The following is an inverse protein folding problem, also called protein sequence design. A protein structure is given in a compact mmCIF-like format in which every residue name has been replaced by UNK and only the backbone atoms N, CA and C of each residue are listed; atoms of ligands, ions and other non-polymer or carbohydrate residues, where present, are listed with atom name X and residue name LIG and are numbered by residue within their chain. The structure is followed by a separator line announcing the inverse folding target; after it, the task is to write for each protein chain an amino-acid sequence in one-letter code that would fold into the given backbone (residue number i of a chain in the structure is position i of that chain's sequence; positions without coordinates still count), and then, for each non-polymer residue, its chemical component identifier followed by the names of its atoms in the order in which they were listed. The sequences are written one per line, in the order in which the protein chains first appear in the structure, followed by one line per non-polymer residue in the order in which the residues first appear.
data_IF_579835688363
#
_entry.id   IF_579835688363
#
_cell.length_a   1.000
_cell.length_b   1.000
_cell.length_c   1.000
_cell.angle_alpha   90.00
_cell.angle_beta   90.00
_cell.angle_gamma   90.00
#
_symmetry.space_group_name_H-M   'P 1'
#
loop_
_entity.id
_entity.type
_entity.pdbx_description
1 polymer ?
#
# COMPACT_ATOMS: atom_id res chain seq x y z
N UNK A 1 33.79 -16.96 10.69
CA UNK A 1 32.94 -18.26 9.61
C UNK A 1 31.88 -16.77 9.61
N UNK A 2 31.87 -15.61 8.80
CA UNK A 2 30.30 -15.03 8.77
C UNK A 2 29.70 -15.67 7.78
N UNK A 3 28.21 -15.81 8.40
CA UNK A 3 27.13 -16.11 7.96
C UNK A 3 26.64 -14.90 7.03
N UNK A 4 26.89 -14.89 5.74
CA UNK A 4 26.33 -14.11 4.01
C UNK A 4 24.83 -14.11 4.40
N UNK A 5 24.36 -12.88 4.91
CA UNK A 5 22.80 -12.93 4.97
C UNK A 5 22.78 -12.24 3.42
N UNK A 6 22.39 -13.24 3.05
CA UNK A 6 21.57 -12.77 1.40
C UNK A 6 20.87 -11.91 0.97
N UNK A 7 21.27 -10.81 0.97
CA UNK A 7 19.84 -9.59 0.78
C UNK A 7 18.86 -9.76 -0.43
N UNK A 8 17.56 -10.65 0.33
CA UNK A 8 16.82 -10.76 -1.09
C UNK A 8 16.03 -9.49 -1.82
N UNK A 9 16.10 -9.83 -2.42
CA UNK A 9 16.25 -8.52 -3.26
C UNK A 9 14.00 -7.65 -3.14
N UNK A 10 14.08 -6.94 -2.53
CA UNK A 10 12.57 -6.27 -2.50
C UNK A 10 11.79 -6.25 -3.65
N UNK A 11 11.10 -6.80 -4.45
CA UNK A 11 10.10 -6.41 -5.17
C UNK A 11 9.62 -4.86 -4.94
N UNK A 12 9.74 -4.31 -6.62
CA UNK A 12 10.00 -2.40 -6.65
C UNK A 12 8.30 -2.33 -5.75
N UNK A 13 8.21 -2.02 -4.93
CA UNK A 13 7.40 -1.59 -4.17
C UNK A 13 7.13 0.12 -4.32
N UNK A 14 6.08 0.41 -4.80
CA UNK A 14 5.53 2.10 -5.38
C UNK A 14 4.88 2.34 -4.24
N UNK A 15 5.31 3.43 -4.01
CA UNK A 15 4.39 4.85 -3.17
C UNK A 15 3.88 5.91 -4.15
N UNK A 16 2.48 6.12 -3.95
CA UNK A 16 1.78 7.75 -4.95
C UNK A 16 1.51 8.21 -4.06
N UNK A 17 2.05 9.95 -3.87
CA UNK A 17 1.36 10.67 -2.99
C UNK A 17 0.72 11.65 -3.97
N UNK A 18 -0.55 12.06 -3.43
CA UNK A 18 -1.16 13.28 -4.00
C UNK A 18 -1.13 14.00 -3.27
N UNK A 19 -0.32 15.22 -3.95
CA UNK A 19 -0.35 17.35 -2.66
C UNK A 19 -1.57 17.77 -3.32
N UNK A 20 -1.81 18.38 -2.51
CA UNK A 20 -3.07 19.68 -2.62
C UNK A 20 -2.59 20.59 -3.77
N UNK A 21 -3.82 21.00 -3.96
CA UNK A 21 -3.67 22.40 -5.53
C UNK A 21 -2.88 23.00 -5.22
N UNK A 22 -2.19 23.60 -4.65
CA UNK A 22 -1.20 24.74 -3.82
C UNK A 22 0.14 24.51 -4.77
N UNK A 23 0.76 23.34 -4.95
CA UNK A 23 2.10 22.81 -5.00
C UNK A 23 2.94 23.18 -4.73
N UNK A 24 2.84 22.90 -2.97
CA UNK A 24 3.98 22.99 -2.23
C UNK A 24 3.62 21.22 -1.59
N UNK A 25 4.95 21.44 -1.74
CA UNK A 25 5.40 20.04 -1.25
C UNK A 25 5.84 19.83 0.03
N UNK A 26 5.06 20.01 1.21
CA UNK A 26 4.50 19.89 2.57
C UNK A 26 5.42 18.92 2.66
N UNK A 27 6.14 18.28 2.84
CA UNK A 27 7.27 16.79 3.44
C UNK A 27 5.90 15.60 4.27
N UNK A 28 5.80 14.93 3.97
CA UNK A 28 4.74 13.58 5.20
C UNK A 28 4.79 14.06 6.24
N UNK A 29 6.04 14.72 6.67
CA UNK A 29 5.80 14.84 8.16
C UNK A 29 5.05 16.39 8.62
N UNK A 30 3.91 16.47 7.47
CA UNK A 30 3.00 17.59 7.73
C UNK A 30 1.70 17.20 7.87
N UNK A 31 1.33 16.06 8.57
CA UNK A 31 0.14 15.27 8.94
C UNK A 31 -0.30 15.07 10.19
N UNK A 32 0.38 15.83 11.19
CA UNK A 32 -0.08 16.67 12.59
C UNK A 32 1.46 16.95 12.78
N UNK A 33 1.24 17.97 14.01
CA UNK A 33 1.97 18.71 14.36
C UNK A 33 2.91 17.57 15.76
N UNK A 34 2.29 16.30 15.98
CA UNK A 34 2.58 15.43 16.70
C UNK A 34 2.79 13.80 16.23
N UNK A 35 1.88 13.49 15.59
CA UNK A 35 1.84 12.14 14.87
C UNK A 35 2.79 11.89 13.68
N UNK A 36 3.82 11.14 13.86
CA UNK A 36 4.75 11.42 12.80
C UNK A 36 4.63 9.59 11.71
N UNK A 37 3.88 9.70 10.71
CA UNK A 37 3.37 8.61 9.91
C UNK A 37 4.83 8.47 9.07
N UNK A 38 4.73 6.78 9.47
CA UNK A 38 6.08 5.97 9.30
C UNK A 38 5.42 4.78 8.23
N UNK A 39 5.58 4.47 7.43
CA UNK A 39 4.86 3.89 6.39
C UNK A 39 5.92 2.82 6.08
N UNK A 40 5.52 1.24 5.89
CA UNK A 40 5.89 0.06 6.16
C UNK A 40 5.32 -0.43 4.69
N UNK A 41 5.97 -0.40 3.81
CA UNK A 41 5.39 -1.50 2.58
C UNK A 41 6.01 -2.61 1.95
N UNK A 42 5.39 -3.97 1.57
CA UNK A 42 6.15 -5.07 2.29
C UNK A 42 5.22 -6.17 1.27
N UNK A 43 5.95 -6.34 -0.13
CA UNK A 43 5.24 -7.81 -0.67
C UNK A 43 5.98 -9.17 -0.04
N UNK A 44 4.73 -9.72 1.07
CA UNK A 44 5.39 -10.93 1.94
C UNK A 44 5.29 -12.15 1.29
N UNK A 45 4.59 -12.14 -0.04
CA UNK A 45 5.02 -14.07 -0.42
C UNK A 45 3.91 -15.09 0.84
N UNK A 46 3.03 -14.70 1.60
CA UNK A 46 2.83 -15.26 2.71
C UNK A 46 2.91 -14.67 3.73
N UNK A 47 2.08 -14.52 4.54
CA UNK A 47 1.84 -13.95 5.93
C UNK A 47 1.53 -15.13 6.87
N UNK A 48 0.83 -15.86 6.77
CA UNK A 48 0.39 -17.26 6.92
C UNK A 48 0.98 -18.01 8.18
N UNK A 49 2.36 -17.91 8.17
CA UNK A 49 3.26 -18.97 8.80
C UNK A 49 3.40 -18.09 10.32
N UNK A 50 3.54 -18.60 11.39
CA UNK A 50 3.74 -17.54 12.66
C UNK A 50 5.00 -17.18 13.01
N UNK A 51 6.08 -17.87 12.21
CA UNK A 51 7.08 -17.31 12.46
C UNK A 51 7.46 -15.75 11.41
N UNK A 52 7.02 -15.86 10.74
CA UNK A 52 7.11 -14.56 9.45
C UNK A 52 5.90 -13.70 10.41
N UNK A 53 5.12 -13.71 11.24
CA UNK A 53 4.29 -12.88 11.87
C UNK A 53 5.19 -12.42 13.51
N UNK A 54 5.93 -13.31 13.70
CA UNK A 54 6.78 -12.84 14.79
C UNK A 54 7.68 -12.20 14.26
N UNK A 55 8.76 -12.05 13.12
CA UNK A 55 9.78 -11.23 12.47
C UNK A 55 9.01 -10.06 12.69
N UNK A 56 7.81 -10.35 11.57
CA UNK A 56 7.37 -8.77 11.31
C UNK A 56 7.37 -8.00 12.14
N UNK A 57 6.44 -8.45 13.15
CA UNK A 57 5.84 -7.80 14.85
C UNK A 57 7.43 -7.16 14.78
N UNK A 58 8.32 -8.09 15.42
CA UNK A 58 9.40 -7.58 16.10
C UNK A 58 10.21 -6.35 15.43
N UNK A 59 10.26 -6.42 14.27
CA UNK A 59 10.63 -5.32 13.12
C UNK A 59 9.90 -3.95 12.88
N UNK A 60 8.50 -4.25 13.20
CA UNK A 60 8.06 -3.33 13.56
C UNK A 60 7.85 -2.54 14.51
N UNK A 61 8.19 -2.93 15.77
CA UNK A 61 8.50 -2.35 17.22
C UNK A 61 9.39 -1.81 16.90
N UNK A 62 10.64 -2.67 16.51
CA UNK A 62 12.15 -1.87 16.84
C UNK A 62 12.22 -0.79 15.48
N UNK A 63 11.43 -0.34 14.82
CA UNK A 63 10.89 1.00 13.74
C UNK A 63 10.55 1.81 13.76
N UNK A 64 9.26 1.90 14.82
CA UNK A 64 8.24 2.16 15.14
C UNK A 64 7.76 2.87 13.87
N UNK A 65 7.08 1.74 13.09
CA UNK A 65 6.32 2.19 12.15
C UNK A 65 5.06 1.83 12.56
N UNK A 66 4.03 3.17 11.86
CA UNK A 66 2.43 3.83 12.16
C UNK A 66 1.54 2.80 11.85
N UNK A 67 1.99 2.56 9.97
CA UNK A 67 1.06 1.83 8.78
C UNK A 67 1.97 0.73 8.33
N UNK A 68 1.67 -0.27 8.25
CA UNK A 68 2.08 -1.27 7.68
C UNK A 68 0.91 -2.12 6.68
N UNK A 69 1.19 -2.05 5.04
CA UNK A 69 0.86 -2.10 3.79
C UNK A 69 2.03 -3.20 3.13
N UNK A 70 0.94 -4.98 3.41
CA UNK A 70 0.77 -5.79 3.05
C UNK A 70 0.21 -6.34 1.69
N UNK A 71 0.96 -6.69 0.67
CA UNK A 71 0.89 -7.46 -0.92
C UNK A 71 1.33 -8.72 -0.41
N UNK A 72 0.66 -9.48 -0.85
CA UNK A 72 0.70 -10.72 -1.43
C UNK A 72 0.55 -11.50 0.34
N UNK A 73 -0.43 -11.46 1.10
CA UNK A 73 -0.63 -11.96 2.36
C UNK A 73 -1.08 -13.87 2.31
N UNK A 74 -1.73 -13.91 1.22
CA UNK A 74 -2.23 -15.35 0.87
C UNK A 74 -3.06 -15.72 2.38
N UNK A 75 -3.74 -14.69 2.60
CA UNK A 75 -4.70 -15.31 4.06
C UNK A 75 -5.78 -15.25 2.64
N UNK A 76 -6.53 -16.36 3.73
CA UNK A 76 -7.99 -16.98 3.69
C UNK A 76 -8.95 -16.90 4.69
N UNK A 77 -10.45 -16.86 4.21
CA UNK A 77 -11.17 -16.51 5.61
C UNK A 77 -11.30 -17.58 6.84
N UNK A 78 -10.46 -18.55 6.33
CA UNK A 78 -9.94 -19.77 7.24
C UNK A 78 -9.41 -19.28 8.50
N UNK A 79 -8.62 -18.15 8.29
CA UNK A 79 -7.71 -17.82 9.17
C UNK A 79 -8.22 -16.20 9.56
N UNK A 80 -8.69 -16.27 11.13
CA UNK A 80 -9.04 -15.46 12.13
C UNK A 80 -8.29 -14.04 12.26
N UNK A 81 -8.97 -12.96 12.35
CA UNK A 81 -8.14 -11.92 12.34
C UNK A 81 -7.68 -11.52 13.52
N UNK A 82 -7.67 -12.52 14.81
CA UNK A 82 -6.90 -12.92 15.75
C UNK A 82 -5.77 -13.62 15.40
N UNK A 83 -5.50 -14.15 14.32
CA UNK A 83 -4.37 -14.48 14.35
C UNK A 83 -3.77 -14.04 13.62
N UNK A 84 -4.27 -12.89 12.73
CA UNK A 84 -2.99 -11.99 11.70
C UNK A 84 -2.98 -10.62 12.58
N UNK A 85 -3.67 -10.91 14.11
CA UNK A 85 -3.54 -9.62 14.67
C UNK A 85 -1.87 -8.92 15.29
N UNK A 86 -1.48 -7.86 14.74
CA UNK A 86 -0.35 -7.18 15.65
C UNK A 86 -0.48 -6.65 16.69
N UNK A 87 0.09 -6.48 17.82
CA UNK A 87 -0.26 -5.35 18.84
C UNK A 87 0.10 -3.96 18.74
N UNK A 88 -1.19 -3.75 19.32
CA UNK A 88 -0.67 -2.18 18.60
C UNK A 88 -1.96 -1.46 17.91
N UNK A 89 -2.38 -2.41 16.65
CA UNK A 89 -2.22 -2.10 15.52
C UNK A 89 -3.94 -2.67 15.46
N UNK A 90 -4.23 -1.52 14.59
CA UNK A 90 -6.35 -2.29 13.89
C UNK A 90 -5.84 -3.30 12.36
N UNK A 91 -6.31 -3.80 12.43
CA UNK A 91 -6.48 -5.39 11.18
C UNK A 91 -7.16 -4.80 10.31
N UNK A 92 -7.12 -4.03 8.59
CA UNK A 92 -7.94 -4.40 7.55
C UNK A 92 -7.51 -5.25 6.65
N UNK A 93 -8.10 -6.08 6.09
CA UNK A 93 -7.93 -7.05 4.99
C UNK A 93 -9.15 -6.88 4.21
N UNK A 94 -8.23 -7.74 2.74
CA UNK A 94 -9.23 -7.91 1.68
C UNK A 94 -8.11 -9.28 1.05
N UNK A 95 -8.93 -10.57 1.62
CA UNK A 95 -8.48 -11.55 0.62
C UNK A 95 -8.83 -12.05 -0.85
N UNK A 96 -7.95 -12.33 -1.32
CA UNK A 96 -8.30 -13.02 -3.09
C UNK A 96 -9.29 -13.58 -2.97
N UNK A 97 -9.60 -14.28 -2.31
CA UNK A 97 -10.97 -15.33 -2.26
C UNK A 97 -12.33 -14.65 -2.19
N UNK A 98 -12.38 -13.30 -1.96
CA UNK A 98 -13.30 -11.93 -2.01
C UNK A 98 -13.31 -11.67 -3.51
N UNK A 99 -12.37 -11.56 -4.47
CA UNK A 99 -12.27 -11.52 -5.77
C UNK A 99 -12.26 -12.51 -6.60
N UNK A 100 -11.64 -12.95 -6.62
CA UNK A 100 -11.50 -14.30 -7.38
C UNK A 100 -10.97 -15.60 -6.58
N UNK A 101 -11.13 -16.72 -7.55
CA UNK A 101 -11.24 -18.29 -7.15
C UNK A 101 -9.13 -18.12 -7.62
N UNK A 102 -8.51 -18.37 -6.53
CA UNK A 102 -7.13 -18.78 -7.02
C UNK A 102 -6.27 -19.08 -5.82
N UNK A 103 -5.25 -19.22 -5.51
CA UNK A 103 -4.03 -19.19 -4.67
C UNK A 103 -2.84 -17.50 -4.29
N UNK A 104 -2.47 -17.18 -3.29
CA UNK A 104 -1.90 -16.29 -3.12
C UNK A 104 -2.91 -14.99 -3.16
N UNK A 105 -2.02 -13.68 -4.14
CA UNK A 105 -2.47 -12.59 -3.37
C UNK A 105 -3.20 -12.40 -2.13
N UNK A 106 -3.85 -11.15 -2.11
CA UNK A 106 -4.37 -10.45 -0.68
C UNK A 106 -3.94 -9.60 -0.37
N UNK A 107 -4.56 -8.43 0.38
CA UNK A 107 -3.47 -7.07 0.98
C UNK A 107 -4.40 -7.32 2.43
N UNK A 108 -3.49 -6.88 3.06
CA UNK A 108 -3.58 -6.61 4.67
C UNK A 108 -3.19 -5.03 4.88
N UNK A 109 -3.39 -4.25 5.21
CA UNK A 109 -3.31 -2.81 6.09
C UNK A 109 -3.03 -2.87 7.46
N UNK A 110 -1.74 -2.80 8.43
CA UNK A 110 -2.51 -2.48 9.74
C UNK A 110 -1.87 -1.23 10.18
N UNK A 111 -3.12 -0.54 10.99
CA UNK A 111 -3.06 1.21 11.38
C UNK A 111 -2.41 1.10 13.13
N UNK A 112 -1.41 1.50 13.49
CA UNK A 112 -1.54 2.17 14.63
C UNK A 112 -2.67 2.61 15.60
N UNK A 113 -2.76 2.32 16.64
CA UNK A 113 -4.06 2.16 17.07
C UNK A 113 -3.98 4.16 17.53
N UNK A 114 -2.73 4.42 17.77
CA UNK A 114 -1.98 5.91 18.14
C UNK A 114 -2.82 6.76 16.60
N UNK A 115 -3.17 6.25 15.78
CA UNK A 115 -4.47 7.11 14.71
C UNK A 115 -5.55 6.61 14.81
N UNK A 116 -6.06 7.59 14.36
CA UNK A 116 -7.96 7.74 14.17
C UNK A 116 -8.16 7.01 12.56
N UNK A 117 -8.63 6.00 12.20
CA UNK A 117 -9.08 5.64 11.21
C UNK A 117 -10.13 4.79 10.76
N UNK A 118 -11.47 4.59 9.74
CA UNK A 118 -12.10 4.19 9.16
C UNK A 118 -12.18 3.30 8.33
N UNK A 119 -12.42 1.99 7.95
CA UNK A 119 -12.44 1.81 6.46
C UNK A 119 -13.61 2.69 5.37
N UNK A 120 -12.82 3.01 4.24
CA UNK A 120 -13.60 3.33 2.88
C UNK A 120 -14.84 2.62 2.49
N UNK A 121 -15.78 2.51 2.85
CA UNK A 121 -16.67 0.90 2.32
C UNK A 121 -16.97 1.47 0.89
N UNK A 122 -17.04 2.59 0.19
CA UNK A 122 -17.30 2.59 -1.24
C UNK A 122 -16.16 2.20 -2.28
N UNK A 123 -14.71 2.55 -1.36
CA UNK A 123 -13.50 2.49 -2.10
C UNK A 123 -13.23 0.53 -2.08
N UNK A 124 -13.71 0.48 -0.64
CA UNK A 124 -13.48 -1.20 -0.26
C UNK A 124 -14.50 -2.53 -0.99
N UNK A 125 -15.65 -1.59 -1.79
CA UNK A 125 -16.64 -2.11 -2.59
C UNK A 125 -16.18 -2.63 -4.17
N UNK A 126 -14.86 -1.98 -4.73
CA UNK A 126 -14.41 -2.33 -5.78
C UNK A 126 -13.54 -3.83 -5.81
N UNK A 127 -14.00 -4.58 -6.89
CA UNK A 127 -13.37 -6.05 -6.85
C UNK A 127 -11.92 -6.08 -7.49
N UNK A 128 -11.11 -5.47 -6.66
CA UNK A 128 -9.77 -5.49 -7.03
C UNK A 128 -9.11 -5.48 -5.80
N UNK A 129 -8.11 -6.56 -5.54
CA UNK A 129 -7.41 -6.34 -4.42
C UNK A 129 -6.43 -5.43 -4.14
N UNK A 130 -7.18 -4.21 -3.53
CA UNK A 130 -7.02 -3.23 -2.47
C UNK A 130 -7.75 -2.90 -1.30
N UNK A 131 -7.54 -2.28 -0.66
CA UNK A 131 -7.73 -1.79 0.58
C UNK A 131 -7.40 -0.18 1.30
N UNK A 132 -8.34 0.10 1.92
CA UNK A 132 -8.49 1.41 2.05
C UNK A 132 -9.40 1.97 2.84
N UNK A 133 -8.40 3.12 4.15
CA UNK A 133 -9.10 3.65 5.08
C UNK A 133 -8.56 5.62 4.92
N UNK A 134 -9.47 5.76 5.76
CA UNK A 134 -9.46 7.12 6.03
C UNK A 134 -8.66 7.27 6.97
N UNK A 135 -7.78 8.27 7.30
CA UNK A 135 -7.06 8.56 8.49
C UNK A 135 -7.42 9.99 8.97
N UNK A 136 -7.94 10.40 10.20
CA UNK A 136 -8.95 11.59 10.63
C UNK A 136 -7.74 12.32 11.28
N UNK A 137 -7.44 13.70 10.55
CA UNK A 137 -6.47 14.95 10.79
C UNK A 137 -7.04 15.79 11.61
N UNK A 138 -6.87 15.87 12.83
CA UNK A 138 -7.84 16.87 13.46
C UNK A 138 -7.53 18.36 12.77
N UNK A 139 -6.29 18.70 12.38
CA UNK A 139 -6.40 19.79 12.07
C UNK A 139 -6.55 20.19 10.63
N UNK A 140 -6.82 19.25 9.47
CA UNK A 140 -6.27 19.71 8.36
C UNK A 140 -7.42 18.55 7.53
N UNK A 141 -7.74 18.46 6.38
CA UNK A 141 -8.60 17.67 5.52
C UNK A 141 -8.33 15.62 5.75
N UNK A 142 -9.12 15.28 6.16
CA UNK A 142 -8.80 13.88 6.22
C UNK A 142 -8.01 13.17 5.34
N UNK A 143 -7.09 12.23 5.29
CA UNK A 143 -6.32 11.83 4.29
C UNK A 143 -6.37 10.15 4.25
N UNK A 144 -6.89 9.77 2.90
CA UNK A 144 -7.13 8.77 2.43
C UNK A 144 -6.05 7.72 2.07
N UNK A 145 -5.94 6.66 3.08
CA UNK A 145 -4.46 5.85 2.33
C UNK A 145 -5.17 4.81 2.66
N UNK A 146 -4.36 4.05 1.11
CA UNK A 146 -4.70 2.31 0.30
C UNK A 146 -3.73 1.72 0.15
N UNK A 147 -3.77 0.59 -0.06
CA UNK A 147 -3.01 -0.41 -0.15
C UNK A 147 -3.44 -1.44 -1.33
N UNK A 148 -2.69 -1.30 -2.19
CA UNK A 148 -2.87 -2.02 -3.71
C UNK A 148 -2.42 -2.99 -3.93
N UNK A 149 -2.75 -4.50 -5.20
CA UNK A 149 -2.02 -5.41 -4.77
C UNK A 149 -2.37 -5.73 -6.53
N UNK A 150 -1.62 -4.96 -7.72
CA UNK A 150 -1.92 -5.72 -8.54
C UNK A 150 -1.11 -7.01 -9.38
N UNK A 151 -1.97 -8.36 -9.82
CA UNK A 151 -1.14 -9.48 -9.61
C UNK A 151 -0.94 -9.36 -10.99
N UNK A 152 0.18 -9.93 -11.40
CA UNK A 152 0.63 -10.37 -12.95
C UNK A 152 -0.47 -11.37 -13.86
N UNK A 153 -1.42 -11.46 -13.72
CA UNK A 153 -2.45 -12.31 -14.14
C UNK A 153 -3.84 -11.49 -13.61
N UNK A 154 -3.87 -10.18 -13.59
CA UNK A 154 -4.64 -9.67 -12.99
C UNK A 154 -6.08 -9.53 -14.28
N UNK A 155 -7.39 -9.60 -14.28
CA UNK A 155 -8.11 -9.92 -15.23
C UNK A 155 -7.87 -8.04 -15.95
N UNK A 156 -8.53 -8.14 -16.59
CA UNK A 156 -9.13 -6.39 -17.05
C UNK A 156 -10.01 -6.05 -16.47
N UNK A 157 -11.08 -6.79 -16.54
CA UNK A 157 -11.98 -6.20 -15.22
C UNK A 157 -11.33 -5.85 -14.07
N UNK A 158 -10.71 -6.44 -13.42
CA UNK A 158 -10.01 -6.06 -12.29
C UNK A 158 -9.45 -5.19 -12.20
N UNK A 159 -8.20 -4.96 -13.07
CA UNK A 159 -7.55 -3.94 -13.36
C UNK A 159 -8.71 -2.56 -13.53
N UNK A 160 -9.77 -2.17 -14.43
CA UNK A 160 -10.69 -1.37 -14.05
C UNK A 160 -10.86 -0.73 -13.25
N UNK A 161 -11.57 -2.06 -12.32
CA UNK A 161 -11.89 -1.83 -10.91
C UNK A 161 -10.60 -0.70 -9.87
N UNK A 162 -9.54 -1.55 -9.97
CA UNK A 162 -8.77 -0.70 -9.62
C UNK A 162 -8.51 0.93 -9.45
N UNK A 163 -8.64 0.43 -10.91
CA UNK A 163 -8.13 2.15 -11.39
C UNK A 163 -9.31 3.44 -11.45
N UNK A 164 -10.37 2.64 -11.17
CA UNK A 164 -11.46 3.67 -10.48
C UNK A 164 -11.04 3.62 -9.35
N UNK A 165 -11.40 2.66 -8.40
CA UNK A 165 -11.13 3.31 -6.82
C UNK A 165 -9.78 3.94 -6.87
N UNK A 166 -8.66 4.19 -7.37
CA UNK A 166 -7.51 5.10 -7.69
C UNK A 166 -8.30 6.40 -8.34
N UNK A 167 -8.82 6.44 -8.85
CA UNK A 167 -9.17 7.65 -9.47
C UNK A 167 -10.40 8.16 -8.72
N UNK A 168 -11.35 7.60 -7.34
CA UNK A 168 -11.90 8.13 -6.53
C UNK A 168 -11.60 8.30 -5.34
N UNK A 169 -10.38 7.68 -4.61
CA UNK A 169 -9.07 7.81 -3.77
C UNK A 169 -8.39 9.61 -4.15
N UNK A 170 -8.35 9.82 -5.50
CA UNK A 170 -7.65 10.94 -5.88
C UNK A 170 -8.06 12.27 -5.92
N UNK A 171 -9.35 12.07 -5.75
CA UNK A 171 -10.75 12.56 -5.82
C UNK A 171 -10.20 13.81 -3.98
N UNK A 172 -9.24 12.94 -3.14
CA UNK A 172 -8.93 13.64 -1.59
C UNK A 172 -7.81 13.64 -2.05
N UNK A 173 -7.29 13.82 -0.36
CA UNK A 173 -5.33 13.82 -0.16
C UNK A 173 -5.83 12.15 -0.12
N UNK A 174 -5.01 11.74 -0.82
CA UNK A 174 -4.37 10.35 -0.65
C UNK A 174 -2.90 10.02 -0.56
N UNK A 175 -2.38 8.82 0.00
CA UNK A 175 -1.11 7.91 0.21
C UNK A 175 -2.31 6.56 -0.62
N UNK A 176 -1.72 6.52 -2.01
CA UNK A 176 -1.69 4.93 -1.72
C UNK A 176 -0.19 4.25 -2.27
N UNK A 177 0.18 2.80 -1.47
CA UNK A 177 0.93 1.95 -1.89
C UNK A 177 0.43 0.60 -1.63
N UNK A 178 1.82 -0.06 -2.65
CA UNK A 178 1.49 -1.18 -2.69
C UNK A 178 2.65 -1.79 -3.39
N UNK A 179 2.44 -2.92 -4.72
CA UNK A 179 3.01 -3.48 -5.39
C UNK A 179 2.33 -3.69 -7.05
N UNK A 180 2.28 -2.66 -7.89
CA UNK A 180 2.02 -2.10 -9.08
C UNK A 180 2.04 -3.60 -10.23
N UNK A 181 3.53 -4.04 -10.12
CA UNK A 181 3.81 -4.67 -11.36
C UNK A 181 3.75 -4.50 -12.65
N UNK A 182 4.34 -3.45 -12.43
CA UNK A 182 5.04 -2.91 -13.95
C UNK A 182 6.27 -2.55 -13.87
N UNK A 183 7.15 -3.84 -14.27
CA UNK A 183 8.50 -3.32 -14.62
C UNK A 183 8.95 -2.85 -15.94
N UNK A 184 8.02 -2.40 -16.97
CA UNK A 184 8.70 -1.81 -18.39
C UNK A 184 8.32 -0.17 -17.82
N UNK A 185 7.76 0.03 -16.60
CA UNK A 185 7.86 1.48 -16.38
C UNK A 185 8.93 2.10 -15.95
N UNK A 186 9.71 3.24 -16.53
CA UNK A 186 10.91 4.24 -16.08
C UNK A 186 10.38 5.29 -15.28
N UNK A 187 10.35 4.89 -14.19
CA UNK A 187 9.56 5.90 -13.19
C UNK A 187 10.52 7.56 -12.92
N UNK A 188 11.88 7.28 -13.40
CA UNK A 188 12.53 8.62 -13.52
C UNK A 188 12.27 9.85 -14.88
N UNK A 189 11.67 9.01 -15.95
CA UNK A 189 11.22 9.54 -17.66
C UNK A 189 9.84 9.16 -17.35
N UNK A 190 9.12 8.79 -16.34
CA UNK A 190 7.89 8.37 -16.70
C UNK A 190 7.16 7.69 -17.83
N UNK A 191 8.23 7.23 -18.69
CA UNK A 191 7.94 5.91 -19.97
C UNK A 191 7.78 5.09 -19.98
N UNK A 192 7.05 4.13 -20.25
CA UNK A 192 6.99 2.67 -21.01
C UNK A 192 7.31 2.25 -22.15
N UNK A 193 7.52 0.63 -22.28
CA UNK A 193 7.61 0.53 -23.44
C UNK A 193 6.59 -0.68 -24.10
N UNK A 194 5.36 -0.73 -23.81
CA UNK A 194 4.25 -1.46 -24.01
C UNK A 194 2.98 -0.68 -23.65
N UNK A 195 2.31 -1.76 -23.46
CA UNK A 195 0.65 -1.16 -23.25
C UNK A 195 0.19 -0.78 -22.02
N UNK A 196 1.54 -0.42 -20.91
CA UNK A 196 1.18 -0.38 -20.02
C UNK A 196 1.60 1.61 -19.75
N UNK A 197 0.61 2.46 -20.54
CA UNK A 197 0.81 3.52 -20.57
C UNK A 197 -0.81 3.98 -20.07
N UNK A 198 -1.52 3.42 -19.69
CA UNK A 198 -3.04 3.30 -19.31
C UNK A 198 -2.57 3.73 -17.72
N UNK A 199 -1.75 2.91 -16.87
CA UNK A 199 -1.22 3.54 -15.50
C UNK A 199 -0.55 4.61 -15.29
N UNK A 200 0.36 5.06 -16.48
CA UNK A 200 1.39 6.33 -16.36
C UNK A 200 0.24 7.23 -16.14
N UNK A 201 -0.58 7.46 -17.56
CA UNK A 201 -1.41 8.62 -17.33
C UNK A 201 -2.65 8.49 -16.32
N UNK A 202 -2.75 7.18 -15.49
CA UNK A 202 -3.70 7.25 -14.73
C UNK A 202 -2.86 7.96 -13.38
N UNK A 203 -2.14 7.71 -13.25
CA UNK A 203 -0.83 8.53 -11.89
C UNK A 203 -0.55 9.60 -12.52
N UNK A 204 -0.05 10.35 -13.50
CA UNK A 204 -0.38 11.67 -14.22
C UNK A 204 -1.20 12.69 -14.38
N UNK A 205 -2.36 12.39 -14.69
CA UNK A 205 -4.04 12.75 -14.78
C UNK A 205 -4.27 13.25 -13.50
N UNK A 206 -3.79 12.21 -12.06
CA UNK A 206 -4.24 12.65 -10.91
C UNK A 206 -3.33 13.22 -10.29
N UNK A 207 -2.06 13.90 -10.69
CA UNK A 207 -1.13 14.86 -10.13
C UNK A 207 -0.86 13.63 -8.89
N UNK A 208 -0.57 12.57 -9.28
CA UNK A 208 0.56 11.60 -7.93
C UNK A 208 2.17 12.02 -8.05
N UNK A 209 2.60 11.89 -6.99
CA UNK A 209 4.11 11.87 -6.99
C UNK A 209 4.69 10.82 -6.86
N UNK A 210 5.37 9.86 -7.45
CA UNK A 210 6.24 8.53 -7.03
C UNK A 210 7.11 9.13 -5.91
N UNK A 211 7.20 8.44 -4.87
CA UNK A 211 7.81 8.57 -3.43
C UNK A 211 8.83 7.08 -3.95
N UNK A 212 9.58 6.57 -4.78
CA UNK A 212 10.29 5.51 -4.70
C UNK A 212 11.55 5.98 -3.77
N UNK A 213 11.97 5.09 -2.72
CA UNK A 213 13.05 5.19 -2.08
C UNK A 213 14.48 5.46 -3.10
N UNK A 214 14.51 4.58 -4.54
CA UNK A 214 15.59 4.20 -5.25
C UNK A 214 15.69 6.04 -5.55
N UNK A 215 14.98 6.81 -5.80
CA UNK A 215 14.92 8.22 -6.38
C UNK A 215 15.56 9.20 -5.15
N UNK A 216 15.94 8.72 -3.53
CA UNK A 216 16.08 9.58 -2.49
C UNK A 216 17.81 9.63 -2.25
N UNK A 217 18.34 8.04 -2.72
CA UNK A 217 19.68 8.22 -2.82
C UNK A 217 20.90 8.83 -3.82
N UNK A 218 20.35 9.14 -4.50
CA UNK A 218 21.02 10.53 -5.65
C UNK A 218 21.04 12.19 -5.24
N UNK A 219 21.05 12.86 -4.18
CA UNK A 219 21.50 13.94 -3.99
C UNK A 219 22.60 13.66 -2.62
#
# INVERSE_FOLDING_TARGET
MEAGATQKSLAATSLFAKVNNNGKFNRVNDISKDIKIKVLVLNARSIVKMEKRIELESYVKLHGYTIIAITESWTTPDISDNELGLDGFVLFRKDRSEIRVGKGGGVLLYVSNELRCVAVETLNAFKCESMWIELDDDSRANVIVGVCYKSPIVSEHELKEMFSAIRHAAKSRCLIVGDFNYPNIDWDSWECSNDDDEFVDLIQDNFFVSACESCYQRQ
#
